data_IF_867603296517
#
_entry.id   IF_867603296517
#
_cell.length_a   1.000
_cell.length_b   1.000
_cell.length_c   1.000
_cell.angle_alpha   90.00
_cell.angle_beta   90.00
_cell.angle_gamma   90.00
#
_symmetry.space_group_name_H-M   'P 1'
#
loop_
_entity.id
_entity.type
_entity.pdbx_description
1 polymer ?
#
# COMPACT_ATOMS: atom_id res chain seq x y z
N UNK A 1 -1.13 -9.18 -4.60
CA UNK A 1 -1.47 -8.41 -5.65
C UNK A 1 -3.31 -8.96 -5.58
N UNK A 2 -4.13 -7.76 -5.53
CA UNK A 2 -5.52 -8.48 -5.49
C UNK A 2 -5.90 -8.44 -6.86
N UNK A 3 -5.59 -9.45 -7.86
CA UNK A 3 -6.01 -9.67 -8.89
C UNK A 3 -7.57 -9.29 -9.30
N UNK A 4 -8.48 -7.92 -9.07
CA UNK A 4 -9.82 -7.65 -9.42
C UNK A 4 -10.24 -7.73 -10.82
N UNK A 5 -10.73 -8.90 -11.40
CA UNK A 5 -10.84 -8.99 -12.84
C UNK A 5 -12.70 -9.16 -12.45
N UNK A 6 -13.61 -8.08 -12.89
CA UNK A 6 -14.91 -8.53 -12.75
C UNK A 6 -15.73 -8.23 -13.74
N UNK A 7 -16.24 -8.76 -15.04
CA UNK A 7 -17.12 -8.45 -16.07
C UNK A 7 -18.76 -7.85 -15.97
N UNK A 8 -18.61 -6.99 -15.86
CA UNK A 8 -20.33 -6.33 -16.52
C UNK A 8 -19.90 -5.05 -15.41
N UNK A 9 -20.49 -4.05 -16.23
CA UNK A 9 -21.21 -2.81 -15.51
C UNK A 9 -21.40 -2.18 -14.57
N UNK A 10 -20.18 -2.31 -13.91
CA UNK A 10 -20.01 -1.89 -12.12
C UNK A 10 -18.97 -1.30 -12.13
N UNK A 11 -18.91 0.25 -12.26
CA UNK A 11 -18.03 1.15 -11.46
C UNK A 11 -17.81 0.90 -9.88
N UNK A 12 -17.45 -0.01 -9.38
CA UNK A 12 -17.54 -0.17 -7.85
C UNK A 12 -15.79 0.35 -7.37
N UNK A 13 -15.19 0.06 -7.67
CA UNK A 13 -13.58 0.09 -7.51
C UNK A 13 -13.15 1.44 -8.31
N UNK A 14 -12.73 2.48 -7.66
CA UNK A 14 -11.49 3.66 -8.61
C UNK A 14 -10.82 3.56 -8.17
N UNK A 15 -10.19 2.56 -7.79
CA UNK A 15 -8.61 2.51 -7.57
C UNK A 15 -7.27 2.25 -8.67
N UNK A 16 -8.26 2.33 -9.99
CA UNK A 16 -7.63 2.26 -11.49
C UNK A 16 -6.43 1.31 -11.52
N UNK A 17 -5.76 0.43 -11.12
CA UNK A 17 -4.61 -0.60 -11.16
C UNK A 17 -4.83 -1.91 -12.16
N UNK A 18 -3.60 -2.00 -12.76
CA UNK A 18 -4.09 -3.56 -13.53
C UNK A 18 -5.26 -3.06 -14.60
N UNK A 19 -6.73 -3.51 -14.80
CA UNK A 19 -7.18 -3.27 -16.02
C UNK A 19 -8.69 -3.12 -15.36
N UNK A 20 -8.30 -2.70 -14.27
CA UNK A 20 -9.99 -1.74 -13.19
C UNK A 20 -9.73 -0.58 -13.41
N UNK A 21 -10.44 0.21 -14.15
CA UNK A 21 -10.88 1.57 -14.67
C UNK A 21 -11.83 2.73 -14.04
N UNK A 22 -11.69 3.70 -14.22
CA UNK A 22 -13.30 4.43 -14.44
C UNK A 22 -13.17 5.38 -15.82
N UNK A 23 -13.88 5.82 -15.41
CA UNK A 23 -14.20 6.55 -17.09
C UNK A 23 -13.43 8.11 -16.81
N UNK A 24 -13.21 8.70 -15.84
CA UNK A 24 -12.71 10.19 -15.95
C UNK A 24 -11.54 10.27 -14.18
N UNK A 25 -11.13 10.99 -14.32
CA UNK A 25 -9.31 10.59 -13.77
C UNK A 25 -9.85 10.88 -12.25
N UNK A 26 -10.88 12.25 -12.38
CA UNK A 26 -11.68 12.75 -11.47
C UNK A 26 -12.68 11.86 -10.34
N UNK A 27 -12.67 10.72 -10.75
CA UNK A 27 -13.31 9.49 -10.02
C UNK A 27 -12.35 8.79 -9.21
N UNK A 28 -11.02 9.26 -9.31
CA UNK A 28 -10.07 8.00 -8.98
C UNK A 28 -10.21 8.48 -7.02
N UNK A 29 -10.14 6.94 -6.36
CA UNK A 29 -10.10 7.37 -5.17
C UNK A 29 -8.84 8.32 -4.52
N UNK A 30 -9.30 9.09 -3.88
CA UNK A 30 -8.49 9.67 -3.18
C UNK A 30 -7.82 9.74 -1.85
N UNK A 31 -8.38 8.56 -1.29
CA UNK A 31 -7.96 8.27 0.35
C UNK A 31 -8.46 6.55 0.94
N UNK A 32 -7.74 6.31 1.91
CA UNK A 32 -8.32 4.53 1.69
C UNK A 32 -9.87 4.54 2.55
N UNK A 33 -10.41 5.59 2.53
CA UNK A 33 -11.70 5.33 3.40
C UNK A 33 -12.93 4.94 2.05
N UNK A 34 -12.31 5.85 1.02
CA UNK A 34 -12.99 5.67 -0.28
C UNK A 34 -13.08 4.25 -0.67
N UNK A 35 -11.84 4.58 -0.87
CA UNK A 35 -11.18 2.61 -1.39
C UNK A 35 -11.97 1.26 -0.36
N UNK A 36 -11.77 1.72 0.97
CA UNK A 36 -12.65 0.97 1.63
C UNK A 36 -14.09 0.62 1.46
N UNK A 37 -14.51 1.53 0.99
CA UNK A 37 -16.09 1.96 0.43
C UNK A 37 -16.18 1.26 -0.71
N UNK A 38 -15.39 1.50 -1.45
CA UNK A 38 -15.24 0.52 -2.73
C UNK A 38 -14.99 -0.90 -2.68
N UNK A 39 -14.45 -0.85 -1.85
CA UNK A 39 -13.86 -2.90 -1.87
C UNK A 39 -14.59 -3.61 -0.77
N UNK A 40 -15.93 -2.85 -0.03
CA UNK A 40 -16.91 -3.50 0.81
C UNK A 40 -17.87 -3.45 -0.39
N UNK A 41 -18.19 -3.19 -0.77
CA UNK A 41 -19.62 -2.95 -1.70
C UNK A 41 -19.10 -3.58 -3.03
N UNK A 42 -17.92 -4.09 -3.54
CA UNK A 42 -17.29 -4.58 -4.05
C UNK A 42 -17.56 -6.44 -3.58
N UNK A 43 -17.02 -6.56 -2.24
CA UNK A 43 -17.28 -7.68 -2.04
C UNK A 43 -18.56 -8.57 -1.80
N UNK A 44 -19.37 -7.51 -1.06
CA UNK A 44 -20.48 -7.81 -1.00
C UNK A 44 -21.42 -8.31 -2.23
N UNK A 45 -20.94 -7.57 -3.45
CA UNK A 45 -21.34 -8.58 -4.62
C UNK A 45 -21.05 -9.42 -4.83
N UNK A 46 -19.66 -9.80 -4.72
CA UNK A 46 -19.09 -10.94 -5.12
C UNK A 46 -19.60 -12.18 -4.58
N UNK A 47 -19.89 -11.98 -2.87
CA UNK A 47 -20.27 -13.13 -2.20
C UNK A 47 -21.48 -13.21 -2.48
N UNK A 48 -22.53 -11.96 -2.84
CA UNK A 48 -24.14 -11.81 -2.94
C UNK A 48 -24.15 -13.11 -4.47
N UNK A 49 -23.30 -12.73 -5.24
CA UNK A 49 -23.30 -13.62 -6.73
C UNK A 49 -22.86 -14.82 -6.63
N UNK A 50 -21.79 -15.08 -5.72
CA UNK A 50 -21.03 -16.68 -5.40
C UNK A 50 -21.79 -17.22 -4.12
N UNK A 51 -22.84 -17.29 -3.81
CA UNK A 51 -23.19 -17.96 -2.57
C UNK A 51 -23.03 -19.00 -1.68
N UNK A 52 -22.07 -20.10 -2.68
CA UNK A 52 -21.43 -20.63 -1.78
C UNK A 52 -19.96 -20.71 -1.22
N UNK A 53 -19.45 -19.48 -1.47
CA UNK A 53 -18.42 -19.12 -0.63
C UNK A 53 -18.56 -18.30 0.62
N UNK A 54 -19.82 -17.81 0.79
CA UNK A 54 -20.09 -17.03 1.80
C UNK A 54 -19.71 -17.69 3.42
N UNK A 55 -19.73 -19.63 3.47
CA UNK A 55 -19.55 -20.37 4.30
C UNK A 55 -18.45 -20.68 4.44
N UNK A 56 -17.20 -19.95 2.82
CA UNK A 56 -15.98 -20.47 3.29
C UNK A 56 -15.13 -19.28 4.10
N UNK A 57 -14.22 -19.85 4.84
CA UNK A 57 -13.52 -18.95 5.36
C UNK A 57 -12.06 -18.10 4.47
N UNK A 58 -12.45 -16.74 4.59
CA UNK A 58 -11.94 -15.28 4.05
C UNK A 58 -11.31 -15.08 4.97
N UNK A 59 -9.84 -14.88 4.14
CA UNK A 59 -9.15 -14.08 4.91
C UNK A 59 -8.80 -12.74 3.81
N UNK A 60 -8.48 -11.85 4.42
CA UNK A 60 -7.90 -10.90 3.63
C UNK A 60 -5.99 -10.50 3.49
N UNK A 61 -5.41 -10.70 2.39
CA UNK A 61 -3.84 -10.93 2.66
C UNK A 61 -2.89 -9.61 1.45
N UNK A 62 -2.24 -9.02 2.15
CA UNK A 62 -1.63 -7.73 1.30
C UNK A 62 -0.52 -7.50 2.15
N UNK A 63 0.28 -6.53 1.41
CA UNK A 63 1.68 -6.31 1.08
C UNK A 63 1.85 -4.52 0.61
N UNK A 64 3.05 -3.87 1.57
CA UNK A 64 3.67 -2.64 1.37
C UNK A 64 2.19 -1.96 1.51
N UNK A 65 2.13 -1.09 0.93
CA UNK A 65 1.14 0.00 1.15
C UNK A 65 -0.95 -0.48 0.50
N UNK A 66 -0.92 -2.31 0.37
CA UNK A 66 -2.01 -2.85 0.44
C UNK A 66 -2.32 -3.22 1.65
N UNK A 67 -1.02 -2.83 2.96
CA UNK A 67 -1.70 -3.37 3.86
C UNK A 67 -2.43 -2.33 5.03
N UNK A 68 -2.62 -1.28 4.32
CA UNK A 68 -3.55 -0.15 5.09
C UNK A 68 -4.50 -0.61 4.45
N UNK A 69 -5.20 -0.70 3.08
CA UNK A 69 -6.30 -1.17 2.58
C UNK A 69 -6.83 -2.40 3.15
N UNK A 70 -6.12 -3.70 3.51
CA UNK A 70 -6.60 -4.17 3.93
C UNK A 70 -6.84 -4.42 5.45
N UNK A 71 -6.09 -3.33 6.08
CA UNK A 71 -6.68 -3.05 7.50
C UNK A 71 -7.47 -2.27 8.05
N UNK A 72 -7.94 -1.07 6.99
CA UNK A 72 -9.22 -0.76 7.18
C UNK A 72 -10.19 -1.86 6.47
N UNK A 73 -9.78 -2.32 5.32
CA UNK A 73 -11.16 -2.94 5.23
C UNK A 73 -11.43 -4.52 6.20
N UNK A 74 -10.42 -4.50 6.57
CA UNK A 74 -11.15 -5.63 8.39
C UNK A 74 -11.78 -4.87 8.74
N UNK A 75 -11.38 -4.33 9.22
CA UNK A 75 -12.53 -3.00 10.41
C UNK A 75 -13.79 -3.10 9.71
N UNK A 76 -14.17 -2.60 8.55
CA UNK A 76 -14.92 -2.54 8.09
C UNK A 76 -15.85 -3.31 7.66
N UNK A 77 -15.26 -4.86 7.26
CA UNK A 77 -15.76 -5.93 6.97
C UNK A 77 -16.71 -6.48 8.28
N UNK A 78 -15.84 -6.10 9.22
CA UNK A 78 -16.27 -6.52 11.15
C UNK A 78 -17.23 -6.00 11.39
N UNK A 79 -17.16 -5.07 11.20
CA UNK A 79 -18.03 -3.72 11.51
C UNK A 79 -19.65 -4.12 10.84
N UNK A 80 -19.60 -4.67 9.34
CA UNK A 80 -20.86 -5.06 8.96
C UNK A 80 -21.05 -6.09 8.90
N UNK A 81 -20.00 -6.81 9.16
CA UNK A 81 -20.78 -8.36 10.31
C UNK A 81 -21.59 -8.51 11.07
N UNK A 82 -21.00 -7.45 11.98
CA UNK A 82 -21.64 -7.33 13.13
C UNK A 82 -22.73 -6.81 13.70
N UNK A 83 -23.18 -5.85 12.47
CA UNK A 83 -24.28 -5.48 12.32
C UNK A 83 -25.60 -5.90 11.50
N UNK A 84 -25.05 -7.13 10.80
CA UNK A 84 -25.77 -7.82 10.21
C UNK A 84 -26.22 -7.60 8.67
N UNK A 85 -25.42 -6.37 8.66
CA UNK A 85 -25.26 -6.06 7.06
C UNK A 85 -24.41 -6.58 5.94
N UNK A 86 -23.68 -7.54 6.43
CA UNK A 86 -22.94 -8.40 5.57
C UNK A 86 -22.54 -9.89 6.18
N UNK A 87 -22.85 -11.02 5.29
CA UNK A 87 -23.19 -12.09 6.01
C UNK A 87 -21.63 -12.92 5.19
N UNK A 88 -20.92 -12.91 5.86
CA UNK A 88 -19.39 -13.48 5.10
C UNK A 88 -18.84 -14.48 5.97
N UNK A 89 -17.93 -15.59 6.34
CA UNK A 89 -17.08 -16.08 7.02
C UNK A 89 -15.99 -15.48 7.46
N UNK A 90 -15.75 -14.25 7.51
CA UNK A 90 -14.29 -13.45 7.47
C UNK A 90 -13.56 -13.90 8.78
N UNK A 91 -12.15 -14.42 8.63
CA UNK A 91 -11.42 -14.79 9.67
C UNK A 91 -10.69 -14.36 9.95
N UNK A 92 -9.58 -13.35 9.30
CA UNK A 92 -8.72 -11.76 9.35
C UNK A 92 -7.84 -11.18 8.59
N UNK A 93 -6.68 -10.88 8.88
CA UNK A 93 -5.99 -9.52 8.12
C UNK A 93 -4.83 -10.82 8.17
N UNK A 94 -3.87 -10.88 7.34
CA UNK A 94 -2.66 -11.34 7.39
C UNK A 94 -1.60 -10.08 6.68
N UNK A 95 -1.13 -9.51 6.93
CA UNK A 95 0.35 -8.05 6.50
C UNK A 95 1.70 -8.63 6.25
N UNK A 96 2.15 -8.93 5.45
CA UNK A 96 3.34 -8.96 4.90
C UNK A 96 4.22 -7.54 4.55
N UNK A 97 5.50 -6.97 5.49
CA UNK A 97 5.84 -6.09 4.85
C UNK A 97 5.02 -4.86 4.59
N UNK A 98 4.20 -4.35 5.17
CA UNK A 98 3.57 -3.23 4.78
C UNK A 98 3.64 -2.35 5.54
N UNK A 99 3.03 -1.02 4.83
CA UNK A 99 3.00 0.20 5.03
C UNK A 99 1.96 0.75 5.79
N UNK A 100 1.99 0.71 7.15
CA UNK A 100 1.07 1.11 8.02
C UNK A 100 1.29 2.03 8.78
N UNK A 101 2.60 2.30 9.64
CA UNK A 101 2.57 3.33 10.16
C UNK A 101 3.85 3.91 9.34
N UNK A 102 3.74 4.52 8.56
CA UNK A 102 4.87 5.21 7.95
C UNK A 102 6.19 6.26 8.07
N UNK A 103 5.69 6.84 9.42
CA UNK A 103 6.40 7.67 10.66
C UNK A 103 7.59 6.67 11.58
N UNK A 104 6.58 5.92 11.97
CA UNK A 104 8.02 4.90 12.64
C UNK A 104 8.65 4.20 11.72
N UNK A 105 8.72 3.84 10.58
CA UNK A 105 9.44 3.31 9.20
C UNK A 105 10.68 4.61 9.19
N UNK A 106 10.60 6.34 8.89
CA UNK A 106 11.30 6.88 8.39
C UNK A 106 12.32 7.04 9.78
N UNK A 107 11.87 6.68 11.56
CA UNK A 107 12.23 6.76 12.46
C UNK A 107 13.60 5.69 12.47
N UNK A 108 13.08 4.49 12.21
CA UNK A 108 13.44 3.28 12.23
C UNK A 108 14.99 2.95 11.19
N UNK A 109 14.63 3.88 10.22
CA UNK A 109 15.79 3.86 8.97
C UNK A 109 17.04 3.87 9.17
N UNK A 110 17.11 4.99 9.69
CA UNK A 110 18.80 5.83 10.36
C UNK A 110 19.25 4.66 11.42
N UNK A 111 18.92 4.38 12.32
CA UNK A 111 19.39 3.32 13.12
C UNK A 111 19.93 2.36 12.62
N UNK A 112 19.20 1.50 12.10
CA UNK A 112 19.42 0.61 11.23
C UNK A 112 20.19 0.45 9.99
N UNK A 113 20.10 1.61 9.14
CA UNK A 113 21.54 1.75 8.34
C UNK A 113 22.58 2.01 9.31
N UNK A 114 23.28 2.49 10.19
CA UNK A 114 24.13 2.59 10.94
C UNK A 114 24.50 1.09 11.69
N UNK A 115 23.24 0.69 11.90
CA UNK A 115 23.86 -0.59 12.61
C UNK A 115 24.19 -1.59 12.12
N UNK A 116 24.29 -1.61 10.35
CA UNK A 116 24.84 -2.19 9.37
C UNK A 116 25.50 -1.44 8.67
N UNK A 117 26.34 -0.94 9.29
CA UNK A 117 27.58 -0.20 9.04
C UNK A 117 27.13 0.50 7.56
N UNK A 118 26.12 0.59 7.38
CA UNK A 118 26.05 1.20 5.72
C UNK A 118 26.12 3.13 5.75
N UNK A 119 25.47 3.17 6.65
CA UNK A 119 25.97 4.89 7.27
C UNK A 119 27.03 5.06 8.46
N UNK A 120 27.66 6.21 8.55
CA UNK A 120 28.25 6.52 9.78
C UNK A 120 27.28 7.59 10.61
N UNK A 121 27.55 8.31 12.14
CA UNK A 121 26.66 8.71 13.26
C UNK A 121 26.67 9.72 11.93
N UNK A 122 27.03 10.45 11.53
CA UNK A 122 26.87 11.99 10.48
C UNK A 122 25.25 11.58 9.82
N UNK A 123 25.70 10.81 8.75
CA UNK A 123 24.75 10.26 7.66
C UNK A 123 23.31 9.71 8.40
N UNK A 124 23.56 9.16 9.69
CA UNK A 124 22.33 8.56 10.17
C UNK A 124 21.81 9.64 11.08
N UNK A 125 22.38 10.74 11.98
CA UNK A 125 21.56 12.00 12.15
C UNK A 125 21.16 12.59 10.86
N UNK A 126 21.67 12.60 9.90
CA UNK A 126 21.12 13.74 8.81
C UNK A 126 19.85 13.23 8.49
N UNK A 127 19.65 11.62 8.34
CA UNK A 127 18.89 10.90 8.05
C UNK A 127 17.09 11.26 8.48
N UNK A 128 17.38 11.31 10.11
CA UNK A 128 16.73 11.52 11.59
C UNK A 128 16.10 13.07 11.24
N UNK A 129 16.78 13.81 10.75
CA UNK A 129 16.02 15.42 10.52
C UNK A 129 15.05 15.06 9.74
N UNK A 130 15.11 14.25 8.68
CA UNK A 130 13.85 13.65 7.51
C UNK A 130 12.59 13.92 8.49
N UNK A 131 12.80 12.74 8.99
CA UNK A 131 11.85 11.77 10.08
C UNK A 131 11.50 13.09 10.61
N UNK A 132 12.05 13.96 11.48
CA UNK A 132 11.58 14.61 12.07
C UNK A 132 10.59 15.74 11.63
N UNK A 133 11.20 16.07 10.35
CA UNK A 133 10.54 16.95 9.26
C UNK A 133 9.53 16.62 8.50
N UNK A 134 9.42 15.88 8.76
CA UNK A 134 7.86 14.59 8.50
C UNK A 134 6.96 14.69 9.27
N UNK A 135 7.36 14.16 10.55
CA UNK A 135 6.34 14.16 11.77
C UNK A 135 5.60 15.68 11.87
N UNK A 136 6.51 16.75 11.64
CA UNK A 136 6.39 17.95 12.45
C UNK A 136 5.29 18.86 10.97
N UNK A 137 5.23 17.84 9.52
CA UNK A 137 3.92 18.32 8.19
C UNK A 137 3.05 17.31 8.55
N UNK A 138 3.39 15.49 9.30
CA UNK A 138 2.02 15.18 9.55
C UNK A 138 1.51 15.98 11.07
N UNK A 139 1.63 16.39 11.79
CA UNK A 139 1.20 16.68 12.83
C UNK A 139 0.52 17.86 12.78
N UNK A 140 0.51 18.89 11.76
CA UNK A 140 0.30 20.21 11.07
C UNK A 140 -0.81 20.08 9.71
N UNK A 141 -1.29 18.40 9.70
CA UNK A 141 -2.42 17.74 8.88
C UNK A 141 -1.39 18.31 7.21
N UNK A 142 -0.41 18.31 6.88
CA UNK A 142 0.33 18.80 6.05
C UNK A 142 0.93 17.34 4.96
N UNK A 143 0.25 16.20 5.18
CA UNK A 143 0.49 14.92 4.94
C UNK A 143 1.18 14.93 3.39
N UNK A 144 0.56 15.83 2.34
CA UNK A 144 1.41 15.98 1.02
C UNK A 144 2.41 16.34 1.41
N UNK A 145 2.95 17.41 2.15
CA UNK A 145 4.55 17.93 2.24
C UNK A 145 5.51 16.17 2.41
N UNK A 146 4.10 15.95 4.32
CA UNK A 146 5.17 14.90 4.60
C UNK A 146 5.70 13.42 3.66
N UNK A 147 4.68 13.47 2.65
CA UNK A 147 4.58 12.30 1.58
C UNK A 147 6.07 12.92 0.53
N UNK A 148 6.45 14.38 0.27
CA UNK A 148 7.55 14.94 -0.24
C UNK A 148 9.16 14.38 0.53
N UNK A 149 8.78 14.56 1.81
CA UNK A 149 9.69 14.89 2.81
C UNK A 149 10.20 13.03 2.96
N UNK A 150 9.37 12.41 3.11
CA UNK A 150 9.50 10.80 2.63
C UNK A 150 10.54 10.59 1.27
N UNK A 151 10.05 10.73 0.41
CA UNK A 151 10.36 10.49 -1.16
C UNK A 151 12.11 11.78 -0.91
N UNK A 152 12.21 12.49 -0.18
CA UNK A 152 13.90 13.05 -0.01
C UNK A 152 14.27 12.55 0.58
N UNK A 153 13.60 11.90 1.52
CA UNK A 153 15.00 11.08 2.75
C UNK A 153 15.22 9.67 1.80
N UNK A 154 14.52 8.85 1.63
CA UNK A 154 14.80 7.78 0.21
C UNK A 154 16.19 8.40 -0.26
N UNK A 155 15.63 9.28 -1.16
CA UNK A 155 16.84 9.60 -1.87
C UNK A 155 18.48 10.20 -1.13
N UNK A 156 18.36 10.64 0.11
CA UNK A 156 19.40 10.97 0.68
C UNK A 156 20.08 9.61 1.38
N UNK A 157 19.02 8.65 1.55
CA UNK A 157 19.91 7.11 1.80
C UNK A 157 20.33 6.34 1.22
N UNK A 158 19.94 6.50 -0.70
CA UNK A 158 20.56 6.41 -2.00
C UNK A 158 22.11 7.02 -1.79
N UNK A 159 22.09 8.12 -1.63
CA UNK A 159 23.27 8.60 -1.66
C UNK A 159 24.26 8.59 -0.40
N UNK A 160 23.67 8.36 0.84
CA UNK A 160 24.56 7.60 2.09
C UNK A 160 25.20 6.76 2.24
N UNK A 161 24.46 5.84 1.83
CA UNK A 161 24.70 4.17 1.69
C UNK A 161 24.76 3.37 0.41
N UNK A 162 25.56 3.73 -0.49
CA UNK A 162 25.99 3.38 -1.47
C UNK A 162 25.01 2.41 -2.77
N UNK A 163 23.81 3.55 -2.67
CA UNK A 163 22.71 2.72 -3.68
C UNK A 163 22.26 1.69 -2.76
N UNK A 164 22.25 1.70 -1.49
CA UNK A 164 21.16 0.38 -1.12
C UNK A 164 19.65 0.38 -1.40
N UNK A 165 19.21 -0.68 -1.60
CA UNK A 165 18.18 -0.91 -2.31
C UNK A 165 17.19 -1.01 -1.22
N UNK A 166 16.00 0.09 -1.22
CA UNK A 166 15.16 0.43 -0.19
C UNK A 166 14.17 -0.84 -0.04
N UNK A 167 14.02 -1.90 -0.38
CA UNK A 167 13.18 -2.96 -0.25
C UNK A 167 13.98 -4.30 0.05
N UNK A 168 15.36 -3.81 -0.39
CA UNK A 168 16.30 -5.26 0.38
C UNK A 168 17.67 -4.14 0.60
N UNK A 169 18.31 -4.13 1.63
CA UNK A 169 19.54 -3.47 2.27
C UNK A 169 20.48 -4.65 2.34
N UNK A 170 20.47 -5.73 1.85
CA UNK A 170 22.11 -6.74 1.30
C UNK A 170 21.88 -6.57 -0.23
N UNK A 171 21.49 -5.51 -1.00
CA UNK A 171 21.33 -5.39 -2.17
C UNK A 171 21.98 -3.82 -2.74
N UNK A 172 22.86 -3.55 -3.16
CA UNK A 172 23.30 -2.09 -3.89
C UNK A 172 22.59 -2.59 -5.36
N UNK A 173 21.91 -1.33 -5.84
CA UNK A 173 21.32 -1.76 -6.91
C UNK A 173 21.87 -0.10 -7.62
N UNK A 174 23.31 0.31 -8.71
CA UNK A 174 23.24 1.04 -9.10
C UNK A 174 22.47 1.85 -10.98
N UNK A 175 21.03 0.91 -10.64
CA UNK A 175 19.83 1.15 -11.40
C UNK A 175 19.50 2.52 -11.27
N UNK A 176 20.13 3.46 -12.56
CA UNK A 176 19.57 4.61 -12.99
C UNK A 176 19.38 5.33 -12.88
N UNK A 177 20.14 6.39 -12.61
CA UNK A 177 19.60 8.23 -12.74
C UNK A 177 18.11 8.62 -13.47
N UNK A 178 17.26 8.06 -13.00
CA UNK A 178 15.67 8.95 -12.96
C UNK A 178 16.45 10.52 -13.28
N UNK A 179 16.19 10.68 -14.88
CA UNK A 179 16.40 11.45 -15.49
C UNK A 179 15.91 13.15 -14.64
N UNK A 180 16.77 14.11 -14.20
CA UNK A 180 17.21 15.04 -13.44
C UNK A 180 16.17 16.07 -13.47
N UNK A 181 15.19 15.77 -14.60
CA UNK A 181 13.65 16.77 -14.99
C UNK A 181 12.73 16.47 -14.29
N UNK A 182 12.28 14.89 -13.29
CA UNK A 182 11.27 14.67 -13.20
C UNK A 182 10.99 15.40 -11.41
N UNK A 183 10.35 16.48 -11.12
CA UNK A 183 10.35 16.65 -9.62
C UNK A 183 9.15 16.29 -8.66
N UNK A 184 9.45 15.94 -7.39
CA UNK A 184 8.26 16.06 -6.68
C UNK A 184 7.40 14.37 -6.94
N UNK A 185 6.23 14.50 -6.70
CA UNK A 185 5.34 13.13 -7.02
C UNK A 185 5.45 12.61 -7.81
N UNK A 186 5.67 12.78 -8.78
CA UNK A 186 5.81 12.07 -10.52
C UNK A 186 7.26 11.59 -10.11
N UNK A 187 8.32 11.76 -9.56
CA UNK A 187 9.37 11.62 -9.28
C UNK A 187 9.53 10.19 -8.58
N UNK A 188 8.82 10.34 -7.50
CA UNK A 188 8.35 9.27 -6.74
C UNK A 188 7.53 7.98 -6.88
N UNK A 189 6.57 8.49 -7.83
CA UNK A 189 5.59 7.41 -8.64
C UNK A 189 6.61 6.65 -9.70
N UNK A 190 7.44 7.31 -10.41
CA UNK A 190 8.25 6.83 -11.17
C UNK A 190 9.71 5.87 -10.44
N UNK A 191 10.20 6.62 -9.32
CA UNK A 191 11.06 5.59 -8.62
C UNK A 191 10.65 3.93 -8.11
N UNK A 192 9.41 4.00 -7.22
CA UNK A 192 8.52 2.97 -6.98
C UNK A 192 7.45 2.82 -7.77
N UNK A 193 7.29 2.97 -8.85
CA UNK A 193 6.61 1.87 -9.61
C UNK A 193 7.15 1.50 -10.85
N UNK A 194 8.48 2.11 -11.29
CA UNK A 194 9.40 1.53 -12.36
C UNK A 194 10.17 0.04 -11.96
N UNK A 195 10.15 0.31 -10.71
CA UNK A 195 11.28 -1.09 -10.01
C UNK A 195 9.90 -2.59 -9.75
N UNK A 196 8.70 -2.15 -10.32
CA UNK A 196 7.67 -3.08 -10.39
C UNK A 196 7.66 -3.07 -11.56
N UNK A 197 7.42 -2.46 -13.05
CA UNK A 197 7.47 -2.79 -14.27
C UNK A 197 8.16 -4.08 -15.13
N UNK A 198 7.00 -5.28 -14.76
CA UNK A 198 7.84 -6.26 -15.93
C UNK A 198 7.64 -6.05 -17.23
N UNK A 199 8.46 -5.94 -17.89
CA UNK A 199 7.47 -5.82 -19.59
C UNK A 199 7.30 -7.32 -20.04
N UNK A 200 7.99 -8.08 -19.94
CA UNK A 200 7.45 -9.75 -19.99
C UNK A 200 5.70 -9.75 -19.80
N UNK A 201 5.20 -9.31 -18.19
CA UNK A 201 4.04 -9.73 -17.30
C UNK A 201 3.49 -8.57 -17.85
N UNK A 202 3.97 -7.88 -18.28
CA UNK A 202 2.84 -6.57 -19.14
C UNK A 202 2.20 -7.33 -20.79
N UNK A 203 3.27 -7.35 -21.68
CA UNK A 203 2.87 -8.64 -22.13
C UNK A 203 2.00 -9.20 -22.49
N UNK A 204 2.50 -10.28 -21.49
CA UNK A 204 0.98 -12.03 -21.25
C UNK A 204 0.30 -10.82 -20.78
N UNK A 205 0.12 -9.87 -20.11
CA UNK A 205 -1.29 -9.79 -19.78
C UNK A 205 -1.90 -8.79 -20.22
N UNK A 206 -0.97 -7.88 -21.25
CA UNK A 206 -2.01 -7.05 -22.54
C UNK A 206 -2.51 -8.34 -23.51
N UNK A 207 -1.41 -9.20 -23.85
CA UNK A 207 -2.00 -10.07 -24.96
C UNK A 207 -2.53 -11.03 -24.81
N UNK A 208 -2.24 -12.63 -24.26
CA UNK A 208 -2.92 -13.71 -24.64
C UNK A 208 -4.26 -13.57 -23.06
N UNK A 209 -3.77 -13.17 -22.16
CA UNK A 209 -4.89 -13.37 -21.13
C UNK A 209 -5.92 -12.23 -21.19
N UNK A 210 -5.23 -10.89 -22.10
CA UNK A 210 -6.39 -10.02 -22.07
C UNK A 210 -7.78 -10.44 -23.09
N UNK A 211 -7.00 -11.43 -24.36
CA UNK A 211 -7.81 -11.91 -25.15
C UNK A 211 -8.56 -13.28 -24.61
N UNK A 212 -8.22 -14.00 -23.46
CA UNK A 212 -9.11 -14.58 -22.89
C UNK A 212 -10.32 -14.26 -22.00
N UNK A 213 -9.94 -12.96 -21.19
CA UNK A 213 -10.92 -12.75 -20.53
C UNK A 213 -12.21 -11.70 -21.30
N UNK A 214 -11.99 -11.46 -22.58
CA UNK A 214 -12.92 -10.82 -23.81
C UNK A 214 -13.89 -9.90 -23.19
N UNK A 215 -13.57 -8.87 -21.82
CA UNK A 215 -14.23 -7.88 -21.24
C UNK A 215 -13.81 -6.84 -20.91
N UNK A 216 -12.29 -6.87 -21.37
CA UNK A 216 -11.26 -5.73 -21.20
C UNK A 216 -11.46 -4.57 -21.98
N UNK A 217 -11.92 -3.19 -21.76
CA UNK A 217 -12.22 -2.13 -23.15
C UNK A 217 -11.55 -1.71 -23.82
N UNK A 218 -11.20 -1.72 -25.57
CA UNK A 218 -10.11 -1.70 -25.98
C UNK A 218 -9.08 -0.46 -25.83
N UNK A 219 -9.70 0.75 -24.82
CA UNK A 219 -8.54 1.83 -24.59
C UNK A 219 -7.98 1.65 -23.07
N UNK A 220 -8.04 0.18 -22.49
CA UNK A 220 -7.79 0.02 -20.89
C UNK A 220 -6.77 -0.82 -20.92
N UNK A 221 -5.44 -0.47 -21.24
CA UNK A 221 -3.95 -1.03 -20.58
C UNK A 221 -4.10 -1.52 -19.87
N UNK A 222 -3.41 -2.67 -19.41
CA UNK A 222 -2.90 -3.15 -17.78
C UNK A 222 -1.46 -3.01 -17.87
N UNK A 223 -1.39 -2.68 -16.39
CA UNK A 223 0.01 -1.99 -16.09
C UNK A 223 -0.23 -2.55 -14.58
N UNK A 224 1.03 -2.98 -14.35
CA UNK A 224 1.36 -3.40 -12.67
C UNK A 224 0.76 -2.18 -11.69
N UNK A 225 1.25 -1.14 -12.04
CA UNK A 225 1.33 -0.18 -11.42
C UNK A 225 0.87 1.32 -11.87
N UNK A 226 -0.07 2.22 -10.86
CA UNK A 226 -0.40 3.79 -11.89
C UNK A 226 -0.28 4.84 -11.28
N UNK A 227 0.94 5.72 -12.03
CA UNK A 227 0.94 7.44 -11.91
C UNK A 227 -0.17 7.87 -11.03
N UNK A 228 -1.12 7.91 -11.73
CA UNK A 228 -2.33 8.31 -11.14
C UNK A 228 -2.80 8.11 -9.97
N UNK A 229 -2.91 6.84 -9.97
CA UNK A 229 -3.30 6.40 -8.68
C UNK A 229 -2.80 6.63 -7.45
N UNK A 230 -1.53 6.62 -8.09
CA UNK A 230 -0.56 7.11 -6.61
C UNK A 230 -0.68 8.78 -6.52
N UNK A 231 -0.89 9.67 -7.37
CA UNK A 231 -0.92 10.93 -7.48
C UNK A 231 -2.30 11.18 -6.57
N UNK A 232 -3.22 10.56 -7.24
CA UNK A 232 -4.75 10.73 -6.07
C UNK A 232 -4.32 10.31 -4.75
N UNK A 233 -3.62 9.15 -4.22
CA UNK A 233 -3.21 9.06 -2.71
C UNK A 233 -2.29 9.68 -1.97
N UNK A 234 -1.63 10.43 -2.57
CA UNK A 234 -0.16 10.89 -1.91
C UNK A 234 -0.62 11.34 -0.59
N UNK A 235 -1.66 12.23 -0.85
CA UNK A 235 -2.18 13.18 0.61
C UNK A 235 -2.60 11.82 1.26
N UNK A 236 -3.34 11.15 1.40
CA UNK A 236 -3.35 9.83 2.14
C UNK A 236 -2.07 8.66 2.56
N UNK A 237 -0.96 9.19 1.67
CA UNK A 237 -0.11 8.00 2.31
C UNK A 237 0.97 7.86 3.09
N UNK A 238 1.14 9.36 3.72
CA UNK A 238 1.97 9.54 5.02
C UNK A 238 0.75 9.12 6.45
N UNK A 239 -0.76 8.99 6.10
CA UNK A 239 -1.56 8.69 7.46
C UNK A 239 -1.14 7.98 7.93
N UNK A 240 -1.10 7.76 9.29
CA UNK A 240 -1.03 6.56 10.39
C UNK A 240 -2.88 5.63 10.65
N UNK A 241 -2.38 4.11 9.86
CA UNK A 241 -3.47 3.49 9.80
C UNK A 241 -3.47 2.42 11.39
N UNK A 242 -2.54 2.47 11.91
CA UNK A 242 -2.30 1.79 13.21
C UNK A 242 -3.49 2.71 13.83
N UNK A 243 -2.81 4.12 14.26
CA UNK A 243 -3.43 4.79 14.96
C UNK A 243 -4.93 4.87 15.24
N UNK A 244 -5.78 5.40 13.39
CA UNK A 244 -7.00 4.60 13.13
C UNK A 244 -7.42 3.95 13.12
N UNK A 245 -7.17 2.33 13.46
CA UNK A 245 -7.54 1.06 13.45
C UNK A 245 -7.70 1.07 14.83
N UNK A 246 -6.62 1.27 15.75
CA UNK A 246 -6.89 1.29 17.23
C UNK A 246 -7.39 1.92 18.00
N UNK A 247 -8.10 3.29 17.29
CA UNK A 247 -9.07 4.07 18.15
C UNK A 247 -10.46 3.28 18.02
N UNK A 248 -10.52 2.63 16.84
CA UNK A 248 -11.66 1.90 16.68
C UNK A 248 -11.96 0.37 17.55
N UNK A 249 -10.80 -0.04 17.69
CA UNK A 249 -10.07 -1.35 18.25
C UNK A 249 -10.50 -1.22 19.85
N UNK A 250 -9.93 -0.14 20.14
CA UNK A 250 -9.68 0.02 22.11
C UNK A 250 -11.24 0.24 22.14
N UNK A 251 -12.53 0.85 21.43
CA UNK A 251 -13.89 0.45 22.02
C UNK A 251 -14.52 -1.16 21.80
N UNK A 252 -13.51 -2.13 21.25
CA UNK A 252 -14.09 -3.15 20.63
C UNK A 252 -13.12 -4.32 20.94
N UNK A 253 -12.83 -4.98 22.03
CA UNK A 253 -12.47 -6.13 22.43
C UNK A 253 -11.94 -7.02 21.02
N UNK A 254 -12.34 -7.92 20.03
CA UNK A 254 -12.38 -8.89 19.58
C UNK A 254 -11.29 -8.28 18.22
N UNK A 255 -11.29 -7.41 17.90
CA UNK A 255 -10.23 -6.23 16.81
C UNK A 255 -8.52 -6.79 16.63
N UNK A 256 -8.33 -7.52 18.07
CA UNK A 256 -7.03 -7.66 18.33
C UNK A 256 -6.40 -9.25 17.23
N UNK A 257 -7.57 -10.00 17.62
CA UNK A 257 -6.85 -11.16 16.78
C UNK A 257 -7.04 -11.28 15.28
N UNK A 258 -7.40 -10.00 14.59
CA UNK A 258 -7.83 -10.13 13.33
C UNK A 258 -6.48 -9.76 12.51
N UNK A 259 -5.32 -9.50 13.22
CA UNK A 259 -3.98 -9.38 12.25
C UNK A 259 -2.88 -10.15 12.96
N UNK A 260 -1.93 -10.79 12.13
CA UNK A 260 -1.11 -11.47 12.19
C UNK A 260 0.03 -10.62 11.40
N UNK A 261 0.85 -10.32 12.15
CA UNK A 261 2.26 -9.60 11.04
C UNK A 261 3.51 -10.47 10.81
N UNK A 262 4.30 -10.44 9.78
CA UNK A 262 5.24 -11.11 10.23
C UNK A 262 5.78 -9.79 9.12
N UNK A 263 6.31 -8.61 9.88
CA UNK A 263 7.00 -7.76 9.19
C UNK A 263 8.33 -7.96 9.51
N UNK A 264 9.35 -7.94 8.04
CA UNK A 264 10.65 -8.04 7.99
C UNK A 264 11.15 -6.54 8.72
N UNK A 265 11.86 -6.05 9.13
CA UNK A 265 12.91 -5.14 9.45
C UNK A 265 12.58 -4.08 10.39
N UNK A 266 11.56 -3.58 10.59
CA UNK A 266 11.41 -2.61 11.51
C UNK A 266 10.29 -2.56 12.58
N UNK A 267 10.09 -3.60 13.20
CA UNK A 267 9.51 -3.46 14.52
C UNK A 267 10.07 -5.35 14.97
N UNK A 268 10.86 -5.55 15.95
CA UNK A 268 11.35 -6.60 16.77
C UNK A 268 10.34 -7.72 16.53
N UNK A 269 10.63 -8.55 15.51
CA UNK A 269 9.95 -9.81 15.90
C UNK A 269 10.36 -10.60 17.03
N UNK A 270 9.55 -10.68 18.13
CA UNK A 270 9.90 -11.11 19.33
C UNK A 270 8.62 -12.26 19.44
N UNK A 271 9.47 -13.64 19.62
CA UNK A 271 8.93 -14.59 18.99
C UNK A 271 7.70 -15.26 20.07
N UNK A 272 6.47 -15.27 19.63
CA UNK A 272 5.66 -15.79 20.38
C UNK A 272 5.37 -16.82 19.87
N UNK A 273 6.28 -17.46 21.20
CA UNK A 273 6.26 -19.53 21.29
C UNK A 273 4.50 -19.81 21.44
N UNK A 274 4.32 -20.70 21.06
CA UNK A 274 2.74 -20.89 20.93
C UNK A 274 1.38 -20.41 21.73
#
# INVERSE_FOLDING_TARGET
>A
MLLLLYSGRFNIWRGCSGFSYVENSTLLTRNNKQATIDLVAFLGKFFGSHKSLKSTPFFVVAESYGGKFATELGVALKEKIDSGSLNINFKGVALGDTWISPIDFLYAWPPLLQSFSLVDEEGASSLLRYADSAQSEMENGNFLNATMIWGDMEEAVLKLADDVDFYNMLKHDKSEELSANVHGLARLAARHLSVTQSSDLAEVMNGPIRQKLGIIPNKISWSESSNLVFGALSEDFMKDTIKQVLKKALRRTPLKKLFTSCTQVIKNCHPTIM
#
